data_IF_615586095572
#
_entry.id   IF_615586095572
#
_cell.length_a   1.000
_cell.length_b   1.000
_cell.length_c   1.000
_cell.angle_alpha   90.00
_cell.angle_beta   90.00
_cell.angle_gamma   90.00
#
_symmetry.space_group_name_H-M   'P 1'
#
loop_
_entity.id
_entity.type
_entity.pdbx_description
1 polymer ?
#
# COMPACT_ATOMS: atom_id res chain seq x y z
N UNK A 1 10.43 -1.81 -3.55
CA UNK A 1 10.38 -3.20 -3.02
C UNK A 1 11.52 -4.05 -3.85
N UNK A 2 10.94 -4.04 -5.28
CA UNK A 2 11.64 -5.24 -5.79
C UNK A 2 11.17 -6.55 -5.51
N UNK A 3 11.62 -7.52 -6.62
CA UNK A 3 11.02 -9.26 -6.19
C UNK A 3 9.60 -9.46 -6.87
N UNK A 4 8.56 -8.48 -7.17
CA UNK A 4 7.43 -8.23 -7.10
C UNK A 4 6.51 -8.06 -5.63
N UNK A 5 7.39 -7.92 -4.83
CA UNK A 5 6.66 -7.15 -3.81
C UNK A 5 5.89 -5.58 -3.97
N UNK A 6 4.68 -5.59 -3.01
CA UNK A 6 4.26 -4.42 -3.03
C UNK A 6 3.56 -4.17 -1.91
N UNK A 7 3.78 -2.59 -1.36
CA UNK A 7 2.85 -2.21 -0.55
C UNK A 7 1.60 -1.13 -0.89
N UNK A 8 0.51 -1.58 -0.60
CA UNK A 8 -0.49 -0.67 -0.22
C UNK A 8 -0.75 0.28 0.93
N UNK A 9 -0.97 1.45 0.43
CA UNK A 9 -1.54 2.30 1.09
C UNK A 9 -2.94 3.47 0.85
N UNK A 10 -4.01 2.56 2.19
CA UNK A 10 -4.94 3.15 1.30
C UNK A 10 -5.83 4.25 2.50
N UNK A 11 -6.63 4.93 2.19
CA UNK A 11 -7.39 5.73 3.06
C UNK A 11 -7.24 7.37 3.03
N UNK A 12 -5.65 7.78 2.53
CA UNK A 12 -4.87 8.83 2.71
C UNK A 12 -5.56 9.75 1.85
N UNK A 13 -5.93 11.13 2.42
CA UNK A 13 -6.17 12.39 2.20
C UNK A 13 -5.01 13.35 1.51
N UNK A 14 -4.03 12.71 1.38
CA UNK A 14 -3.04 13.35 0.11
C UNK A 14 -1.57 12.33 -0.13
N UNK A 15 -1.52 12.49 -1.66
CA UNK A 15 -0.30 11.92 -2.01
C UNK A 15 0.40 12.62 -2.23
N UNK A 16 2.00 12.45 -1.76
CA UNK A 16 3.08 13.19 -2.11
C UNK A 16 4.06 12.94 -2.93
N UNK A 17 3.56 11.54 -3.66
CA UNK A 17 4.36 11.06 -4.72
C UNK A 17 3.46 10.83 -5.42
N UNK A 18 4.23 10.41 -7.20
CA UNK A 18 3.51 10.27 -8.29
C UNK A 18 4.46 9.35 -8.92
N UNK A 19 3.46 8.29 -10.02
CA UNK A 19 3.61 7.13 -10.97
C UNK A 19 5.17 7.06 -11.43
N UNK A 20 5.89 6.25 -10.64
CA UNK A 20 7.53 6.94 -11.44
C UNK A 20 8.37 7.22 -10.42
N UNK A 21 8.06 7.91 -9.40
CA UNK A 21 8.76 8.10 -8.00
C UNK A 21 9.69 7.09 -7.80
N UNK A 22 10.83 7.49 -7.15
CA UNK A 22 11.56 6.47 -6.43
C UNK A 22 11.63 6.81 -5.12
N UNK A 23 11.14 5.97 -4.32
CA UNK A 23 10.96 6.74 -2.75
C UNK A 23 11.95 5.68 -1.76
N UNK A 24 12.17 6.34 -0.95
CA UNK A 24 13.53 5.34 0.32
C UNK A 24 12.56 5.03 1.74
N UNK A 25 12.94 4.46 2.19
CA UNK A 25 12.09 3.98 3.81
C UNK A 25 12.23 5.40 4.66
N UNK A 26 11.28 5.47 5.39
CA UNK A 26 10.86 6.69 5.93
C UNK A 26 10.72 8.30 4.92
N UNK A 27 10.88 7.46 4.07
CA UNK A 27 10.56 9.42 2.76
C UNK A 27 8.62 9.19 3.32
N UNK A 28 7.99 10.72 3.37
CA UNK A 28 6.76 10.78 3.42
C UNK A 28 6.45 11.03 2.18
N UNK A 29 5.25 9.72 1.84
CA UNK A 29 4.53 9.62 0.96
C UNK A 29 3.02 10.17 0.78
N UNK A 30 2.36 10.21 2.00
CA UNK A 30 1.11 10.90 2.10
C UNK A 30 0.59 10.97 3.02
N UNK A 31 -0.26 11.16 3.55
CA UNK A 31 -1.31 11.56 4.77
C UNK A 31 -2.27 10.81 4.65
N UNK A 32 -2.57 10.20 6.25
CA UNK A 32 -3.56 9.17 7.01
C UNK A 32 -5.05 10.46 6.66
N UNK A 33 -6.01 10.21 5.75
CA UNK A 33 -7.47 10.03 5.99
C UNK A 33 -8.65 9.22 6.37
N UNK A 34 -9.35 9.74 5.49
CA UNK A 34 -11.03 8.57 5.57
C UNK A 34 -11.35 8.69 4.35
N UNK A 35 -10.80 8.96 3.09
CA UNK A 35 -10.95 8.69 1.94
C UNK A 35 -11.53 6.99 1.00
N UNK A 36 -12.70 7.35 0.53
CA UNK A 36 -12.78 5.67 -0.28
C UNK A 36 -13.55 4.96 0.85
N UNK A 37 -13.98 3.80 0.98
CA UNK A 37 -15.11 3.29 2.34
C UNK A 37 -14.08 2.87 3.15
N UNK A 38 -14.17 3.77 3.89
CA UNK A 38 -13.74 4.21 5.64
C UNK A 38 -14.64 4.06 6.51
N UNK A 39 -14.96 3.82 7.29
CA UNK A 39 -15.66 4.44 9.12
C UNK A 39 -14.93 5.14 10.33
N UNK A 40 -13.92 6.16 9.63
CA UNK A 40 -13.27 6.68 10.62
C UNK A 40 -11.84 6.91 9.52
N UNK A 41 -10.79 7.73 10.72
CA UNK A 41 -9.34 7.95 10.04
C UNK A 41 -8.74 7.30 10.49
N UNK A 42 -7.83 6.22 9.35
CA UNK A 42 -7.45 5.40 9.69
C UNK A 42 -6.31 4.97 8.54
N UNK A 43 -5.09 3.86 8.52
CA UNK A 43 -3.92 4.15 7.79
C UNK A 43 -4.51 1.88 7.28
N UNK A 44 -4.85 2.01 6.20
CA UNK A 44 -5.06 0.27 5.88
C UNK A 44 -3.84 0.13 4.59
N UNK A 45 -3.08 -0.99 5.51
CA UNK A 45 -1.75 -1.33 5.28
C UNK A 45 -1.67 -2.47 4.72
N UNK A 46 -1.76 -3.21 3.52
CA UNK A 46 -1.30 -4.23 2.97
C UNK A 46 -0.07 -4.71 2.42
N UNK A 47 0.20 -5.39 2.31
CA UNK A 47 1.71 -6.53 1.68
C UNK A 47 1.07 -7.53 0.44
N UNK A 48 1.80 -7.07 -0.75
CA UNK A 48 1.72 -7.90 -1.56
C UNK A 48 2.87 -8.54 -2.45
N UNK A 49 2.69 -9.97 -2.75
CA UNK A 49 3.86 -10.82 -3.21
C UNK A 49 3.27 -11.91 -4.04
N UNK A 50 4.76 -11.02 -5.78
CA UNK A 50 4.18 -12.41 -6.69
C UNK A 50 3.58 -11.81 -7.89
N UNK A 51 2.34 -11.26 -7.47
CA UNK A 51 1.67 -10.86 -8.30
C UNK A 51 1.56 -9.45 -8.85
N UNK A 52 1.84 -8.90 -9.99
CA UNK A 52 2.31 -7.79 -10.55
C UNK A 52 0.59 -6.50 -9.78
N UNK A 53 0.89 -5.57 -9.88
CA UNK A 53 -0.17 -4.33 -9.84
C UNK A 53 -1.10 -4.50 -10.98
N UNK A 54 -2.34 -4.91 -10.87
CA UNK A 54 -3.27 -4.64 -12.11
C UNK A 54 -3.85 -3.54 -13.11
N UNK A 55 -3.44 -2.48 -12.66
CA UNK A 55 -4.33 -1.36 -12.90
C UNK A 55 -5.62 -1.18 -12.60
N UNK A 56 -6.06 -2.03 -11.61
CA UNK A 56 -7.66 -1.78 -11.16
C UNK A 56 -8.11 -1.76 -9.74
N UNK A 57 -8.00 -0.62 -9.16
CA UNK A 57 -8.26 -0.37 -7.68
C UNK A 57 -9.05 -1.18 -7.21
N UNK A 58 -10.02 -1.69 -7.88
CA UNK A 58 -11.12 -2.83 -6.80
C UNK A 58 -10.36 -4.31 -6.78
N UNK A 59 -9.52 -4.34 -7.53
CA UNK A 59 -8.85 -5.74 -7.61
C UNK A 59 -6.99 -5.69 -7.69
N UNK A 60 -6.69 -5.09 -6.78
CA UNK A 60 -5.57 -3.97 -7.68
C UNK A 60 -4.29 -4.76 -7.48
N UNK A 61 -4.43 -6.23 -6.86
CA UNK A 61 -2.93 -7.50 -7.43
C UNK A 61 -3.88 -8.34 -7.21
N UNK A 62 -3.13 -9.74 -8.24
CA UNK A 62 -3.68 -10.42 -8.65
C UNK A 62 -4.25 -11.40 -7.61
N UNK A 63 -5.48 -12.25 -7.68
CA UNK A 63 -5.89 -12.92 -6.67
C UNK A 63 -4.60 -13.90 -5.74
N UNK A 64 -4.79 -13.98 -4.39
CA UNK A 64 -3.49 -14.71 -4.21
C UNK A 64 -2.06 -14.27 -3.42
N UNK A 65 -1.70 -12.63 -4.33
CA UNK A 65 -0.82 -12.00 -3.78
C UNK A 65 -0.71 -11.25 -2.70
N UNK A 66 -2.03 -11.06 -1.98
CA UNK A 66 -1.92 -10.78 -0.32
C UNK A 66 -1.46 -11.72 0.71
N UNK A 67 -0.42 -11.26 1.45
CA UNK A 67 0.12 -11.99 2.55
C UNK A 67 0.33 -11.25 4.08
N UNK A 68 0.23 -11.88 4.88
CA UNK A 68 0.24 -11.19 6.60
C UNK A 68 1.24 -9.84 6.47
N UNK A 69 0.86 -9.02 6.61
CA UNK A 69 1.87 -7.61 6.62
C UNK A 69 2.30 -7.76 7.69
N UNK A 70 2.24 -8.14 9.03
CA UNK A 70 2.72 -8.67 10.60
C UNK A 70 3.86 -9.29 10.24
N UNK A 71 4.55 -9.70 9.10
CA UNK A 71 5.48 -10.86 8.45
C UNK A 71 6.66 -9.37 8.60
N UNK A 72 5.90 -8.24 7.79
CA UNK A 72 7.05 -7.09 7.39
C UNK A 72 7.19 -6.13 8.28
N UNK A 73 6.64 -5.96 9.48
CA UNK A 73 7.05 -5.24 10.60
C UNK A 73 7.80 -5.54 11.35
N UNK A 74 8.46 -4.37 11.79
CA UNK A 74 9.48 -4.46 13.04
C UNK A 74 8.52 -5.16 14.18
N UNK A 75 9.14 -6.15 14.98
CA UNK A 75 8.64 -6.50 15.75
C UNK A 75 8.21 -6.04 16.86
N UNK A 76 7.12 -6.26 17.42
CA UNK A 76 6.52 -5.24 18.67
C UNK A 76 7.35 -5.16 20.62
#
# INVERSE_FOLDING_TARGET
>A
HGDNVYSLYSHNSAAFVQVGDRVQAGQPIGRQGDEGYSFGSHLHFEVHVGGPFTGNWRQPFTQGAFVDPTDWLPPR
#
